data_IF_843902283456
#
_entry.id   IF_843902283456
#
_cell.length_a   1.000
_cell.length_b   1.000
_cell.length_c   1.000
_cell.angle_alpha   90.00
_cell.angle_beta   90.00
_cell.angle_gamma   90.00
#
_symmetry.space_group_name_H-M   'P 1'
#
loop_
_entity.id
_entity.type
_entity.pdbx_description
1 polymer ?
#
# COMPACT_ATOMS: atom_id res chain seq x y z
N UNK A 1 3.47 19.71 -11.86
CA UNK A 1 3.22 18.74 -13.13
C UNK A 1 3.75 18.70 -13.99
N UNK A 2 4.27 19.45 -14.82
CA UNK A 2 5.11 19.39 -16.12
C UNK A 2 6.65 18.38 -15.70
N UNK A 3 7.28 18.86 -15.22
CA UNK A 3 7.78 17.49 -14.61
C UNK A 3 7.78 16.45 -14.79
N UNK A 4 6.88 15.95 -13.68
CA UNK A 4 6.42 14.68 -13.73
C UNK A 4 6.27 14.02 -14.93
N UNK A 5 5.84 14.76 -16.07
CA UNK A 5 5.05 14.26 -17.24
C UNK A 5 6.28 14.05 -18.15
N UNK A 6 7.39 14.83 -18.34
CA UNK A 6 8.41 15.22 -18.97
C UNK A 6 9.58 14.01 -18.18
N UNK A 7 9.58 14.33 -17.41
CA UNK A 7 10.42 12.75 -16.80
C UNK A 7 9.94 11.17 -16.67
N UNK A 8 8.50 10.97 -17.09
CA UNK A 8 7.50 9.88 -17.80
C UNK A 8 7.71 9.26 -18.95
N UNK A 9 7.80 10.88 -19.97
CA UNK A 9 7.80 10.37 -21.28
C UNK A 9 9.22 10.23 -21.54
N UNK A 10 10.53 10.48 -21.09
CA UNK A 10 11.41 10.37 -21.38
C UNK A 10 12.26 8.79 -20.97
N UNK A 11 11.39 8.65 -20.08
CA UNK A 11 11.60 6.87 -19.42
C UNK A 11 11.04 6.18 -19.88
N UNK A 12 9.85 6.09 -20.58
CA UNK A 12 8.51 5.41 -20.84
C UNK A 12 8.61 5.47 -22.63
N UNK A 13 8.85 6.32 -22.95
CA UNK A 13 8.98 7.03 -24.51
C UNK A 13 6.97 6.77 -24.74
N UNK A 14 5.90 6.89 -23.85
CA UNK A 14 5.24 6.75 -24.21
C UNK A 14 4.79 8.48 -24.01
N UNK A 15 3.34 8.50 -24.48
CA UNK A 15 2.43 10.09 -24.89
C UNK A 15 2.13 10.34 -23.59
N UNK A 16 2.72 10.86 -22.43
CA UNK A 16 1.80 11.28 -21.21
C UNK A 16 0.60 11.90 -21.13
N UNK A 17 -0.12 11.69 -21.04
CA UNK A 17 -1.24 12.71 -21.21
C UNK A 17 -2.42 12.13 -20.38
N UNK A 18 -1.86 12.61 -19.05
CA UNK A 18 -2.86 12.31 -17.91
C UNK A 18 -2.32 13.50 -16.95
N UNK A 19 -3.73 13.92 -16.22
CA UNK A 19 -3.47 15.13 -14.86
C UNK A 19 -2.92 14.79 -14.07
N UNK A 20 -1.95 15.38 -13.19
CA UNK A 20 -1.17 15.31 -12.22
C UNK A 20 -2.22 16.03 -11.17
N UNK A 21 -2.56 15.50 -10.46
CA UNK A 21 -3.03 16.71 -9.05
C UNK A 21 -1.94 16.37 -7.80
N UNK A 22 -1.79 17.72 -6.93
CA UNK A 22 -0.95 16.94 -5.72
C UNK A 22 -2.04 17.19 -4.62
N UNK A 23 -1.95 16.62 -3.53
CA UNK A 23 -2.61 16.56 -2.23
C UNK A 23 -1.65 16.85 -0.79
N UNK A 24 -2.65 17.66 0.09
CA UNK A 24 -1.48 18.05 1.34
C UNK A 24 -0.47 16.97 1.71
N UNK A 25 0.38 17.01 2.01
CA UNK A 25 0.91 15.88 3.06
C UNK A 25 1.89 16.62 3.65
N UNK A 26 2.44 15.70 4.53
CA UNK A 26 3.80 15.98 5.76
C UNK A 26 4.38 14.53 5.89
N UNK A 27 6.23 15.70 6.19
CA UNK A 27 7.62 14.36 6.38
C UNK A 27 7.35 13.97 7.84
N UNK A 28 6.97 12.49 7.79
CA UNK A 28 7.08 12.20 9.17
C UNK A 28 8.65 11.71 9.38
N UNK A 29 9.37 12.42 10.13
CA UNK A 29 10.95 12.38 10.23
C UNK A 29 11.17 10.84 11.14
N UNK A 30 9.94 10.48 11.98
CA UNK A 30 10.68 9.13 12.58
C UNK A 30 10.22 7.95 11.72
N UNK A 31 9.28 8.31 10.89
CA UNK A 31 8.98 7.46 9.68
C UNK A 31 9.97 7.30 8.26
N UNK A 32 10.54 8.16 8.16
CA UNK A 32 11.46 8.59 6.66
C UNK A 32 10.44 8.73 5.85
N UNK A 33 8.98 8.67 5.81
CA UNK A 33 8.10 9.27 5.02
C UNK A 33 7.46 10.29 5.06
N UNK A 34 6.56 9.95 3.90
CA UNK A 34 5.89 11.36 4.00
C UNK A 34 4.53 11.01 3.26
N UNK A 35 3.62 10.98 4.48
CA UNK A 35 2.20 10.59 4.99
C UNK A 35 1.13 11.79 4.25
N UNK A 36 -0.02 11.46 3.62
CA UNK A 36 -1.31 12.18 3.01
C UNK A 36 -1.34 12.91 4.85
N UNK A 37 -2.01 13.94 4.36
CA UNK A 37 -2.71 15.15 5.50
C UNK A 37 -4.56 15.11 5.27
N UNK A 38 -5.48 15.19 6.07
CA UNK A 38 -6.31 15.51 5.49
C UNK A 38 -7.01 14.73 5.02
N UNK A 39 -8.25 15.38 3.82
CA UNK A 39 -9.25 14.67 2.96
C UNK A 39 -8.72 14.26 1.94
N UNK A 40 -7.85 13.35 1.04
CA UNK A 40 -7.74 13.03 -0.49
C UNK A 40 -8.71 13.36 -1.28
N UNK A 41 -9.87 12.72 -1.23
CA UNK A 41 -10.98 12.27 -1.74
C UNK A 41 -11.55 13.67 -2.45
N UNK A 42 -11.06 14.97 -1.08
CA UNK A 42 -11.19 16.45 -1.50
C UNK A 42 -11.36 17.05 -2.66
N UNK A 43 -9.79 16.64 -2.87
CA UNK A 43 -8.92 17.45 -4.20
C UNK A 43 -9.30 16.84 -5.73
N UNK A 44 -10.50 15.75 -5.54
CA UNK A 44 -11.30 15.21 -6.32
C UNK A 44 -12.64 15.67 -7.18
N UNK A 45 -12.49 16.64 -8.06
CA UNK A 45 -14.32 16.87 -8.29
C UNK A 45 -15.24 15.66 -8.07
N UNK A 46 -16.00 15.58 -7.83
CA UNK A 46 -17.30 14.66 -7.30
C UNK A 46 -17.51 14.01 -9.13
N UNK A 47 -17.79 14.76 -10.18
CA UNK A 47 -18.48 14.51 -11.46
C UNK A 47 -17.38 13.88 -12.14
N UNK A 48 -15.78 14.20 -11.46
CA UNK A 48 -14.99 12.82 -12.42
C UNK A 48 -14.31 11.80 -11.46
N UNK A 49 -15.05 11.51 -10.40
CA UNK A 49 -15.07 10.56 -9.41
C UNK A 49 -15.60 9.39 -9.77
N UNK A 50 -15.29 8.51 -10.97
CA UNK A 50 -16.31 7.30 -11.76
C UNK A 50 -15.36 5.87 -11.05
N UNK A 51 -14.21 5.85 -11.08
CA UNK A 51 -13.30 4.67 -10.97
C UNK A 51 -11.86 5.58 -10.12
N UNK A 52 -11.33 4.85 -9.05
CA UNK A 52 -10.49 5.27 -8.29
C UNK A 52 -9.26 3.71 -8.10
N UNK A 53 -8.26 4.32 -8.19
CA UNK A 53 -7.44 2.69 -8.54
C UNK A 53 -6.20 3.40 -7.06
N UNK A 54 -6.00 2.33 -5.93
CA UNK A 54 -5.24 3.23 -5.46
C UNK A 54 -3.89 2.47 -5.07
N UNK A 55 -2.86 2.84 -4.76
CA UNK A 55 -1.78 1.62 -4.98
C UNK A 55 -1.74 1.41 -3.07
N UNK A 56 -1.04 0.34 -2.78
CA UNK A 56 -0.84 -0.22 -0.88
C UNK A 56 -2.20 0.55 -0.47
N UNK A 57 -3.45 0.62 -1.19
CA UNK A 57 -4.77 0.93 -0.17
C UNK A 57 -4.55 1.14 1.67
N UNK A 58 -4.26 0.18 1.88
CA UNK A 58 -3.95 -0.13 3.83
C UNK A 58 -3.08 1.25 4.23
N UNK A 59 -2.10 1.74 3.53
CA UNK A 59 -0.46 2.63 4.17
C UNK A 59 -1.30 3.96 3.49
N UNK A 60 -2.00 4.32 2.12
CA UNK A 60 -2.81 5.00 1.86
C UNK A 60 -3.85 5.83 3.08
N UNK A 61 -4.38 4.37 3.49
CA UNK A 61 -5.59 4.81 4.19
C UNK A 61 -5.69 5.08 5.82
N UNK A 62 -3.85 4.28 6.15
CA UNK A 62 -3.93 3.96 8.18
C UNK A 62 -3.94 5.78 8.94
N UNK A 63 -3.92 6.58 8.18
CA UNK A 63 -4.38 7.36 8.52
C UNK A 63 -5.13 8.49 7.91
N UNK A 64 -5.89 8.49 6.92
CA UNK A 64 -6.83 8.96 6.10
C UNK A 64 -8.34 8.96 7.04
N UNK A 65 -8.17 10.29 7.08
CA UNK A 65 -9.58 11.13 7.90
C UNK A 65 -10.47 11.67 7.57
N UNK A 66 -11.19 11.31 6.08
CA UNK A 66 -11.59 12.04 5.19
C UNK A 66 -12.67 10.43 4.69
N UNK A 67 -13.43 11.05 3.78
CA UNK A 67 -14.38 10.46 3.29
C UNK A 67 -13.90 9.12 2.93
N UNK A 68 -14.63 8.17 2.89
CA UNK A 68 -14.39 6.66 2.21
C UNK A 68 -14.55 7.31 0.94
N UNK A 69 -13.28 6.53 0.30
CA UNK A 69 -13.27 5.92 -1.27
C UNK A 69 -14.65 5.21 -1.81
N UNK A 70 -15.10 4.54 -1.47
CA UNK A 70 -16.26 3.69 -1.76
C UNK A 70 -17.30 4.40 -1.55
N UNK A 71 -17.94 5.57 -0.89
CA UNK A 71 -18.91 6.43 -1.17
C UNK A 71 -18.35 7.40 -2.08
N UNK A 72 -17.07 7.78 -2.26
CA UNK A 72 -16.84 8.78 -3.00
C UNK A 72 -16.77 8.58 -4.63
N UNK A 73 -16.36 7.35 -4.93
CA UNK A 73 -15.98 6.74 -6.31
C UNK A 73 -17.29 5.47 -6.40
N UNK A 74 -17.83 5.45 -7.49
CA UNK A 74 -18.59 4.33 -8.19
C UNK A 74 -18.07 3.02 -7.91
N UNK A 75 -16.35 2.74 -8.20
CA UNK A 75 -15.61 1.73 -8.38
C UNK A 75 -14.01 1.86 -8.08
N UNK A 76 -13.43 0.93 -7.12
CA UNK A 76 -12.39 1.30 -6.02
C UNK A 76 -11.51 0.08 -6.45
N UNK A 77 -10.46 0.43 -6.73
CA UNK A 77 -9.76 -1.44 -6.79
C UNK A 77 -8.30 -0.58 -6.32
N UNK A 78 -8.13 -1.70 -5.18
CA UNK A 78 -6.55 -1.38 -4.30
C UNK A 78 -5.78 -1.93 -4.93
N UNK A 79 -4.73 -1.81 -5.42
CA UNK A 79 -3.21 -2.45 -6.18
C UNK A 79 -2.65 -2.73 -4.70
N UNK A 80 -2.00 -4.10 -4.83
CA UNK A 80 -1.02 -4.80 -3.90
C UNK A 80 0.10 -5.25 -4.41
N UNK A 81 1.16 -5.07 -3.38
CA UNK A 81 2.67 -5.47 -4.03
C UNK A 81 3.55 -5.26 -3.65
N UNK A 82 3.64 -4.86 -2.29
CA UNK A 82 4.27 -4.76 -0.92
C UNK A 82 3.59 -5.78 0.10
N UNK A 83 4.85 -6.58 0.48
CA UNK A 83 4.37 -7.43 1.40
C UNK A 83 5.44 -7.22 3.05
N UNK A 84 4.59 -5.95 3.35
CA UNK A 84 5.50 -5.42 4.27
C UNK A 84 5.19 -5.83 5.83
N UNK A 85 4.08 -7.20 5.93
CA UNK A 85 4.22 -8.18 7.26
C UNK A 85 4.99 -9.21 7.04
N UNK A 86 5.76 -9.55 5.59
CA UNK A 86 6.94 -9.94 5.87
C UNK A 86 8.43 -9.47 6.15
N UNK A 87 8.28 -8.30 5.92
CA UNK A 87 9.48 -6.87 6.06
C UNK A 87 9.47 -6.94 7.87
N UNK A 88 8.65 -6.55 8.06
CA UNK A 88 8.16 -6.52 9.75
C UNK A 88 8.91 -7.71 10.14
N UNK A 89 8.38 -9.22 9.87
CA UNK A 89 8.60 -10.33 10.13
C UNK A 89 10.18 -10.58 9.92
N UNK A 90 10.80 -10.29 8.91
CA UNK A 90 12.20 -10.63 8.61
C UNK A 90 13.01 -9.23 9.45
N UNK A 91 12.84 -8.15 9.54
CA UNK A 91 13.54 -7.19 10.68
C UNK A 91 13.46 -8.04 12.32
N UNK A 92 12.40 -8.61 12.70
CA UNK A 92 12.60 -9.02 13.57
C UNK A 92 13.39 -10.35 13.54
N UNK A 93 12.74 -11.29 12.80
CA UNK A 93 14.51 -12.16 12.35
C UNK A 93 15.84 -11.56 11.59
N UNK A 94 15.71 -10.81 11.40
CA UNK A 94 17.18 -9.99 11.14
C UNK A 94 18.61 -10.59 12.46
N UNK A 95 18.18 -9.95 13.39
CA UNK A 95 18.80 -10.97 14.66
C UNK A 95 18.45 -12.64 14.80
N UNK A 96 17.37 -13.26 14.82
CA UNK A 96 17.12 -14.19 15.32
C UNK A 96 17.95 -15.67 15.76
N UNK A 97 18.71 -16.03 14.75
CA UNK A 97 19.35 -17.27 14.63
C UNK A 97 20.14 -17.22 15.66
N UNK A 98 20.17 -16.19 16.57
CA UNK A 98 21.10 -16.06 17.96
C UNK A 98 20.14 -15.68 18.93
N UNK A 99 19.03 -14.78 18.77
CA UNK A 99 18.24 -13.90 19.74
C UNK A 99 16.93 -15.19 20.03
N UNK A 100 16.61 -15.71 19.10
CA UNK A 100 15.29 -16.62 19.54
C UNK A 100 15.35 -17.65 20.60
N UNK A 101 16.65 -18.10 20.87
CA UNK A 101 17.09 -18.83 21.64
C UNK A 101 17.12 -17.92 23.00
N UNK A 102 17.00 -16.97 23.38
CA UNK A 102 17.54 -16.20 24.30
C UNK A 102 15.91 -15.46 24.85
N UNK A 103 15.48 -14.75 24.42
CA UNK A 103 14.41 -14.20 24.29
C UNK A 103 13.39 -14.70 24.80
N UNK A 104 12.36 -13.88 26.54
CA UNK A 104 11.61 -13.91 27.05
C UNK A 104 10.35 -14.54 26.48
N UNK A 105 9.50 -15.77 26.56
CA UNK A 105 8.41 -15.98 25.73
C UNK A 105 7.39 -15.01 26.09
N UNK A 106 7.48 -14.18 26.61
CA UNK A 106 6.67 -12.95 26.32
C UNK A 106 6.86 -11.77 25.29
N UNK A 107 8.35 -11.78 25.30
CA UNK A 107 8.26 -10.75 24.02
C UNK A 107 8.22 -11.62 22.72
N UNK A 108 7.91 -12.70 22.70
CA UNK A 108 7.72 -13.33 21.94
C UNK A 108 6.28 -13.22 21.15
N UNK A 109 5.24 -13.29 22.27
CA UNK A 109 4.02 -13.51 22.13
C UNK A 109 3.32 -12.41 21.96
N UNK A 110 4.30 -11.34 22.09
CA UNK A 110 4.25 -9.58 22.08
C UNK A 110 4.32 -9.47 20.73
N UNK A 111 5.17 -9.47 20.01
CA UNK A 111 5.73 -9.34 18.82
C UNK A 111 4.55 -10.63 17.52
N UNK A 112 4.19 -11.66 18.06
CA UNK A 112 3.40 -12.44 17.04
C UNK A 112 1.79 -11.37 17.25
N UNK A 113 1.82 -10.80 18.36
CA UNK A 113 -0.03 -10.28 18.60
C UNK A 113 0.36 -9.47 17.68
N UNK A 114 1.13 -8.09 17.81
CA UNK A 114 1.38 -7.75 16.59
C UNK A 114 1.48 -7.43 15.43
N UNK A 115 1.94 -8.23 14.81
CA UNK A 115 2.03 -8.99 13.60
C UNK A 115 0.78 -9.36 13.16
N UNK A 116 -0.25 -10.07 13.91
CA UNK A 116 -1.61 -10.44 13.54
C UNK A 116 -2.80 -9.37 13.75
N UNK A 117 -2.51 -8.50 14.77
CA UNK A 117 -2.80 -7.16 15.10
C UNK A 117 -3.19 -6.23 13.50
N UNK A 118 -1.39 -5.95 13.31
CA UNK A 118 -1.20 -4.92 11.37
C UNK A 118 -2.45 -5.56 10.49
N UNK A 119 -1.87 -7.57 10.43
CA UNK A 119 -2.59 -7.71 9.01
C UNK A 119 -4.10 -8.10 9.45
N UNK A 120 -4.98 -7.62 10.69
CA UNK A 120 -6.83 -7.46 10.95
C UNK A 120 -6.74 -5.62 10.34
N UNK A 121 -5.71 -4.66 10.78
CA UNK A 121 -5.72 -3.67 10.44
C UNK A 121 -6.17 -3.14 8.85
N UNK A 122 -4.99 -3.66 8.13
CA UNK A 122 -4.99 -3.96 7.19
C UNK A 122 -5.70 -4.26 5.70
N UNK A 123 -6.59 -5.72 6.26
CA UNK A 123 -7.47 -6.10 5.82
C UNK A 123 -8.97 -5.50 6.04
N UNK A 124 -8.73 -4.69 7.32
CA UNK A 124 -10.23 -4.01 7.62
C UNK A 124 -10.00 -2.56 7.16
N UNK A 125 -9.15 -1.79 7.27
CA UNK A 125 -8.85 -0.54 6.23
C UNK A 125 -9.12 -1.04 4.68
N UNK A 126 -8.71 -2.32 3.84
CA UNK A 126 -8.85 -2.54 2.63
C UNK A 126 -10.10 -2.67 2.31
N UNK A 127 -10.97 -3.39 3.45
CA UNK A 127 -12.36 -3.79 3.21
C UNK A 127 -13.08 -2.30 2.89
N UNK A 128 -13.14 -1.56 4.02
CA UNK A 128 -13.56 0.13 4.03
C UNK A 128 -13.51 0.64 2.61
N UNK A 129 -12.43 0.75 2.41
CA UNK A 129 -11.69 1.38 0.85
C UNK A 129 -11.81 1.04 -0.28
N UNK A 130 -12.31 -0.33 -0.51
CA UNK A 130 -11.88 -0.91 -1.69
C UNK A 130 -12.90 -1.67 -2.26
N UNK A 131 -13.10 -1.67 -3.43
CA UNK A 131 -14.31 -2.58 -3.79
C UNK A 131 -14.01 -3.99 -4.13
N UNK A 132 -12.78 -3.77 -4.86
CA UNK A 132 -11.93 -4.95 -5.14
C UNK A 132 -10.57 -4.70 -5.11
N UNK A 133 -9.74 -5.79 -4.34
CA UNK A 133 -8.23 -6.15 -4.40
C UNK A 133 -7.60 -6.44 -5.05
N UNK A 134 -6.22 -6.10 -5.90
CA UNK A 134 -5.48 -7.02 -7.17
C UNK A 134 -4.12 -6.92 -6.36
N UNK A 135 -4.09 -8.39 -6.24
CA UNK A 135 -2.76 -8.69 -5.65
C UNK A 135 -1.72 -8.89 -7.45
N UNK A 136 -0.63 -7.67 -6.92
CA UNK A 136 0.51 -8.05 -8.03
C UNK A 136 1.45 -9.40 -7.66
N UNK A 137 0.89 -10.15 -6.77
CA UNK A 137 1.61 -11.58 -6.34
C UNK A 137 1.04 -12.44 -5.04
N UNK A 138 1.18 -13.71 -5.15
CA UNK A 138 0.37 -14.04 -3.38
C UNK A 138 1.68 -14.41 -2.71
N UNK A 139 2.37 -13.30 -2.75
CA UNK A 139 3.53 -13.50 -2.05
C UNK A 139 3.16 -12.38 -0.63
N UNK A 140 2.12 -11.78 -1.01
CA UNK A 140 1.51 -10.35 -0.44
C UNK A 140 0.15 -11.16 0.78
N UNK A 141 -0.25 -10.31 2.12
CA UNK A 141 -1.53 -10.84 2.87
C UNK A 141 -2.09 -11.41 2.11
N UNK A 142 -3.29 -12.27 2.57
CA UNK A 142 -4.56 -12.31 2.19
C UNK A 142 -5.48 -11.24 2.69
N UNK A 143 -6.35 -10.48 1.84
CA UNK A 143 -7.08 -9.38 1.81
C UNK A 143 -8.44 -9.99 1.59
N UNK A 144 -9.17 -8.82 1.60
CA UNK A 144 -10.83 -8.71 1.34
C UNK A 144 -10.76 -8.81 0.19
N UNK A 145 -11.97 -9.54 -0.83
CA UNK A 145 -12.35 -9.35 -2.50
C UNK A 145 -11.04 -9.26 -3.09
N UNK A 146 -10.03 -10.34 -2.60
CA UNK A 146 -8.69 -10.08 -3.21
C UNK A 146 -8.81 -10.74 -4.88
N UNK A 147 -8.10 -10.65 -5.96
CA UNK A 147 -8.06 -11.81 -6.69
C UNK A 147 -5.94 -11.48 -6.85
N UNK A 148 -5.56 -12.72 -7.96
CA UNK A 148 -3.49 -12.27 -8.20
C UNK A 148 -3.54 -11.88 -9.67
N UNK A 149 -3.01 -10.90 -10.10
CA UNK A 149 -2.92 -10.75 -11.32
C UNK A 149 -1.26 -10.59 -11.16
N UNK A 150 -0.32 -11.59 -11.70
CA UNK A 150 1.38 -11.36 -11.99
C UNK A 150 0.88 -10.55 -13.77
N UNK A 151 1.29 -9.13 -13.30
CA UNK A 151 1.72 -8.42 -14.23
C UNK A 151 2.96 -8.12 -14.45
N UNK A 152 4.12 -8.71 -13.37
CA UNK A 152 5.50 -8.49 -13.15
C UNK A 152 5.70 -9.54 -13.61
N UNK A 153 6.33 -9.82 -15.09
CA UNK A 153 7.49 -10.67 -15.54
C UNK A 153 8.77 -10.89 -14.27
N UNK A 154 8.76 -11.77 -13.96
CA UNK A 154 10.12 -12.30 -13.22
C UNK A 154 11.42 -11.64 -14.38
N UNK A 155 11.93 -11.08 -13.62
CA UNK A 155 13.15 -9.96 -14.05
C UNK A 155 14.13 -11.32 -14.84
N UNK A 156 14.56 -11.52 -15.99
CA UNK A 156 15.22 -13.08 -16.19
C UNK A 156 17.07 -13.23 -15.29
N UNK A 157 16.85 -12.29 -14.49
CA UNK A 157 18.25 -12.46 -13.84
C UNK A 157 17.75 -13.20 -12.61
N UNK A 158 16.52 -13.20 -12.23
CA UNK A 158 16.11 -14.51 -11.15
C UNK A 158 15.33 -15.90 -11.44
N UNK A 159 15.39 -16.17 -12.62
CA UNK A 159 14.94 -17.31 -13.85
C UNK A 159 15.73 -18.05 -13.30
N UNK A 160 16.99 -18.44 -12.50
CA UNK A 160 17.92 -19.50 -12.53
C UNK A 160 17.53 -20.68 -12.04
#
# INVERSE_FOLDING_TARGET
EEYVRDWARKRTGLDCNFKVTFYPSRYAAEKGSILPVGDITSVIPDHEADVAVLEEPEHLNWYHHGARWTDKFNHVVGVMHTNYLDYARREDNGNMKEAVLRQPVAVLVLSVAVLLFARHINAWVCRIHCHKVIKLSDAVQPLPREDTMFVHGVSPAFLK
#
